data_IF_094525020701
#
_entry.id   IF_094525020701
#
_cell.length_a   1.000
_cell.length_b   1.000
_cell.length_c   1.000
_cell.angle_alpha   90.00
_cell.angle_beta   90.00
_cell.angle_gamma   90.00
#
_symmetry.space_group_name_H-M   'P 1'
#
loop_
_entity.id
_entity.type
_entity.pdbx_description
1 polymer ?
#
# COMPACT_ATOMS: atom_id res chain seq x y z
N UNK A 1 54.05 -13.47 62.49
CA UNK A 1 53.11 -12.28 62.30
C UNK A 1 53.43 -11.77 60.69
N UNK A 2 53.55 -12.31 59.84
CA UNK A 2 53.64 -11.41 58.62
C UNK A 2 52.45 -11.52 57.01
N UNK A 3 51.41 -12.74 57.99
CA UNK A 3 50.56 -12.74 56.85
C UNK A 3 49.59 -11.69 56.36
N UNK A 4 48.92 -11.07 57.59
CA UNK A 4 48.41 -9.61 57.20
C UNK A 4 48.81 -8.85 56.63
N UNK A 5 50.05 -8.22 56.50
CA UNK A 5 50.81 -7.16 55.74
C UNK A 5 50.95 -7.47 54.27
N UNK A 6 51.31 -8.93 54.26
CA UNK A 6 50.94 -9.79 52.69
C UNK A 6 49.88 -9.23 52.29
N UNK A 7 48.79 -9.69 52.65
CA UNK A 7 47.41 -10.03 52.11
C UNK A 7 47.14 -8.16 51.71
N UNK A 8 47.79 -7.39 52.38
CA UNK A 8 47.42 -5.74 52.12
C UNK A 8 48.37 -5.35 51.17
N UNK A 9 49.89 -5.94 51.02
CA UNK A 9 50.02 -5.75 49.67
C UNK A 9 49.51 -6.16 48.71
N UNK A 10 48.96 -7.40 49.17
CA UNK A 10 48.48 -8.81 47.44
C UNK A 10 47.28 -7.39 47.27
N UNK A 11 46.49 -7.04 47.81
CA UNK A 11 45.45 -6.44 47.28
C UNK A 11 45.80 -4.74 46.57
N UNK A 12 46.55 -4.35 47.26
CA UNK A 12 47.08 -2.95 46.78
C UNK A 12 47.51 -3.03 45.11
N UNK A 13 48.37 -4.31 45.13
CA UNK A 13 49.09 -4.86 43.80
C UNK A 13 47.90 -5.16 42.80
N UNK A 14 47.13 -5.78 43.53
CA UNK A 14 45.59 -6.65 42.56
C UNK A 14 44.83 -4.95 42.28
N UNK A 15 44.60 -3.88 42.89
CA UNK A 15 43.94 -2.39 42.62
C UNK A 15 44.75 -1.31 41.59
N UNK A 16 46.07 -1.99 41.56
CA UNK A 16 47.16 -1.34 40.76
C UNK A 16 47.21 -1.61 39.70
N UNK A 17 47.07 -3.40 39.33
CA UNK A 17 46.72 -3.77 37.87
C UNK A 17 45.73 -3.47 37.29
N UNK A 18 44.38 -3.65 38.16
CA UNK A 18 43.36 -3.27 37.87
C UNK A 18 43.20 -1.90 37.18
N UNK A 19 43.74 -0.85 37.77
CA UNK A 19 43.91 0.58 37.20
C UNK A 19 44.74 0.35 36.65
N UNK A 20 46.17 0.14 35.99
CA UNK A 20 46.45 0.13 34.60
C UNK A 20 46.09 -0.40 33.59
N UNK A 21 45.24 -1.73 33.52
CA UNK A 21 44.56 -2.07 32.85
C UNK A 21 43.22 -1.06 32.74
N UNK A 22 42.32 -0.31 33.11
CA UNK A 22 41.14 0.24 33.24
C UNK A 22 42.05 1.66 32.30
N UNK A 23 43.32 2.28 32.33
CA UNK A 23 43.73 3.11 31.75
C UNK A 23 44.29 2.85 30.53
N UNK A 24 44.80 1.36 30.49
CA UNK A 24 45.16 0.77 28.96
C UNK A 24 44.09 0.95 28.03
N UNK A 25 43.10 0.09 28.58
CA UNK A 25 41.81 0.10 27.82
C UNK A 25 41.07 1.27 27.31
N UNK A 26 41.35 2.56 28.46
CA UNK A 26 40.73 3.86 27.94
C UNK A 26 41.56 4.68 26.70
N UNK A 27 43.01 4.42 26.66
CA UNK A 27 43.74 4.98 25.98
C UNK A 27 43.64 3.86 24.52
N UNK A 28 43.64 2.43 24.63
CA UNK A 28 43.06 1.80 23.45
C UNK A 28 41.75 2.43 22.96
N UNK A 29 40.67 2.66 23.62
CA UNK A 29 39.71 3.02 22.85
C UNK A 29 39.77 4.67 22.38
N UNK A 30 40.27 5.36 22.92
CA UNK A 30 40.69 6.91 22.54
C UNK A 30 41.57 7.01 21.41
N UNK A 31 42.59 5.55 21.29
CA UNK A 31 43.14 5.70 19.81
C UNK A 31 42.82 5.31 18.84
N UNK A 32 41.77 4.22 18.94
CA UNK A 32 40.67 4.19 18.29
C UNK A 32 39.55 4.67 17.39
N UNK A 33 39.37 5.60 18.41
CA UNK A 33 38.39 6.98 18.13
C UNK A 33 39.10 7.72 17.40
N UNK A 34 40.25 8.06 17.87
CA UNK A 34 41.11 9.21 16.59
C UNK A 34 41.55 8.43 15.48
N UNK A 35 41.78 7.41 15.58
CA UNK A 35 42.24 7.07 14.46
C UNK A 35 40.95 6.07 12.73
N UNK A 36 39.79 5.96 13.68
CA UNK A 36 38.54 6.04 12.93
C UNK A 36 38.28 7.71 12.89
N UNK A 37 38.44 8.32 13.39
CA UNK A 37 37.91 10.66 12.84
C UNK A 37 38.89 10.98 12.31
N UNK A 38 40.67 10.11 12.18
CA UNK A 38 40.86 11.18 11.17
C UNK A 38 41.63 10.28 10.11
N UNK A 39 40.60 8.98 9.53
CA UNK A 39 40.48 8.15 8.55
C UNK A 39 39.19 8.30 7.70
N UNK A 40 38.19 9.33 8.22
CA UNK A 40 36.92 9.87 7.68
C UNK A 40 37.71 11.23 6.90
N UNK A 41 36.85 11.21 5.38
CA UNK A 41 37.46 12.40 4.77
C UNK A 41 36.54 13.83 5.67
N UNK A 42 35.18 13.83 6.15
CA UNK A 42 34.36 14.88 6.84
C UNK A 42 34.07 14.12 8.51
N UNK A 43 34.19 14.87 9.00
CA UNK A 43 33.57 15.00 10.92
C UNK A 43 32.51 15.52 10.63
N UNK A 44 31.06 14.45 10.86
CA UNK A 44 29.86 15.34 10.76
C UNK A 44 29.26 14.47 11.40
N UNK A 45 28.20 15.17 12.46
CA UNK A 45 27.39 14.43 13.07
C UNK A 45 26.18 14.48 12.62
N UNK A 46 25.48 13.79 11.94
CA UNK A 46 23.98 13.60 11.31
C UNK A 46 22.76 13.67 12.43
N UNK A 47 22.56 14.04 13.40
CA UNK A 47 21.55 15.02 13.69
C UNK A 47 22.01 16.53 14.25
N UNK A 48 23.20 16.54 13.83
CA UNK A 48 23.65 18.24 13.67
C UNK A 48 23.16 19.27 12.10
N UNK A 49 23.19 18.13 11.69
CA UNK A 49 22.22 18.48 10.14
C UNK A 49 21.17 19.34 9.89
N UNK A 50 20.83 20.67 9.54
CA UNK A 50 20.06 22.20 9.36
C UNK A 50 19.54 21.44 7.83
N UNK A 51 20.55 21.81 7.01
CA UNK A 51 20.44 21.89 5.53
C UNK A 51 21.00 20.33 4.66
N UNK A 52 20.95 20.19 3.58
CA UNK A 52 22.09 19.35 2.81
C UNK A 52 21.69 20.47 1.56
N UNK A 53 23.04 20.32 0.52
CA UNK A 53 22.77 20.94 -0.72
C UNK A 53 23.78 19.86 -1.01
N UNK A 54 23.46 19.40 -2.77
CA UNK A 54 23.45 18.24 -3.36
C UNK A 54 24.03 18.70 -4.87
N UNK A 55 25.24 19.05 -5.13
CA UNK A 55 25.36 19.44 -6.70
C UNK A 55 25.91 18.58 -7.48
N UNK A 56 25.62 18.33 -8.68
CA UNK A 56 25.99 16.54 -9.78
C UNK A 56 25.93 17.19 -11.14
N UNK A 57 25.73 16.29 -12.00
CA UNK A 57 25.77 16.20 -13.18
C UNK A 57 23.99 16.57 -13.42
N UNK A 58 23.16 16.02 -12.30
CA UNK A 58 21.92 15.99 -12.83
C UNK A 58 20.92 17.77 -12.16
N UNK A 59 22.25 18.50 -11.81
CA UNK A 59 21.75 20.01 -11.36
C UNK A 59 21.61 19.56 -10.07
N UNK A 60 21.05 20.94 -9.19
CA UNK A 60 21.36 20.78 -7.65
C UNK A 60 19.95 20.67 -6.92
N UNK A 61 20.26 19.92 -5.67
CA UNK A 61 18.60 19.32 -5.10
C UNK A 61 19.01 20.03 -3.66
N UNK A 62 18.61 21.02 -3.06
CA UNK A 62 18.46 21.60 -1.28
C UNK A 62 17.46 20.14 -1.02
N UNK A 63 17.82 20.14 0.75
CA UNK A 63 17.34 19.35 1.65
C UNK A 63 17.26 20.31 2.99
N UNK A 64 16.46 20.25 3.16
CA UNK A 64 16.08 20.77 5.15
C UNK A 64 15.33 20.43 6.01
N UNK A 65 15.95 20.08 6.92
CA UNK A 65 15.90 19.07 8.33
C UNK A 65 14.25 19.55 8.63
N UNK A 66 13.18 19.18 8.36
CA UNK A 66 11.72 20.03 9.77
C UNK A 66 11.67 18.43 10.64
N UNK A 67 11.61 18.77 11.69
CA UNK A 67 11.99 18.18 13.20
C UNK A 67 11.09 17.17 13.30
N UNK A 68 9.52 17.37 12.47
CA UNK A 68 8.23 16.40 12.61
C UNK A 68 8.57 15.63 11.15
N UNK A 69 9.15 15.63 10.10
CA UNK A 69 8.61 15.26 9.23
C UNK A 69 10.19 14.10 8.29
N UNK A 70 11.15 14.35 8.83
CA UNK A 70 12.54 14.30 8.19
C UNK A 70 13.21 15.17 6.95
N UNK A 71 13.58 15.19 5.93
CA UNK A 71 14.16 16.18 5.15
C UNK A 71 12.78 16.43 3.77
N UNK A 72 12.65 17.79 3.84
CA UNK A 72 11.99 18.27 2.87
C UNK A 72 12.97 18.97 1.66
N UNK A 73 12.79 18.46 0.36
CA UNK A 73 13.37 19.32 -0.81
C UNK A 73 12.72 21.03 -0.80
N UNK A 74 14.03 21.58 -0.71
CA UNK A 74 13.43 23.13 -0.78
C UNK A 74 13.58 23.69 -2.00
N UNK A 75 14.56 23.44 -2.95
CA UNK A 75 15.05 23.28 -4.33
C UNK A 75 15.13 22.26 -5.06
N UNK A 76 15.18 22.37 -6.28
CA UNK A 76 14.25 23.27 -7.44
C UNK A 76 12.56 23.07 -7.19
N UNK A 77 12.37 21.91 -6.31
CA UNK A 77 10.65 22.53 -5.81
C UNK A 77 10.24 21.83 -4.26
N UNK A 78 9.39 22.58 -3.89
CA UNK A 78 9.05 22.28 -2.53
C UNK A 78 8.02 20.83 -2.61
N UNK A 79 8.94 20.05 -2.20
CA UNK A 79 8.04 18.77 -2.18
C UNK A 79 9.03 17.41 -0.72
N UNK A 80 7.98 16.50 -0.64
CA UNK A 80 8.29 15.43 0.99
C UNK A 80 10.17 14.75 -0.05
N UNK A 81 10.95 14.76 1.12
CA UNK A 81 11.36 13.87 0.51
C UNK A 81 11.70 12.53 0.70
N UNK A 82 11.79 11.50 0.08
CA UNK A 82 12.40 10.32 0.30
C UNK A 82 13.25 9.65 1.68
N UNK A 83 12.55 9.87 3.09
CA UNK A 83 13.61 9.93 4.58
C UNK A 83 14.66 8.59 4.36
N UNK A 84 14.29 7.32 3.76
CA UNK A 84 15.04 6.37 3.50
C UNK A 84 16.27 6.41 2.61
N UNK A 85 16.23 7.53 1.53
CA UNK A 85 17.09 7.50 0.39
C UNK A 85 18.28 8.38 1.28
N UNK A 86 17.50 10.05 2.15
CA UNK A 86 17.90 10.63 1.90
C UNK A 86 19.15 10.26 3.36
N UNK A 87 18.72 9.40 4.09
CA UNK A 87 19.23 9.06 5.09
C UNK A 87 20.28 8.30 4.28
N UNK A 88 20.38 7.74 3.69
CA UNK A 88 21.06 6.67 2.92
C UNK A 88 22.73 7.52 2.40
N UNK A 89 22.02 8.88 2.28
CA UNK A 89 22.72 9.27 1.29
C UNK A 89 23.93 9.88 2.47
N UNK A 90 23.07 10.27 3.67
CA UNK A 90 23.80 10.93 4.81
C UNK A 90 24.86 10.12 5.11
N UNK A 91 24.18 9.22 5.37
CA UNK A 91 24.98 7.62 5.84
C UNK A 91 26.29 7.43 5.17
N UNK A 92 25.95 7.18 3.68
CA UNK A 92 27.31 7.13 2.71
C UNK A 92 28.43 8.47 2.93
N UNK A 93 28.04 9.48 2.53
CA UNK A 93 28.52 10.72 2.99
C UNK A 93 29.49 10.79 4.34
N UNK A 94 28.94 10.49 5.37
CA UNK A 94 29.74 10.39 6.87
C UNK A 94 30.71 9.12 7.10
N UNK A 95 30.33 8.30 6.27
CA UNK A 95 31.31 6.95 6.15
C UNK A 95 31.97 7.01 5.16
N UNK A 96 32.18 7.87 4.05
CA UNK A 96 33.59 8.02 3.37
C UNK A 96 34.92 8.02 4.36
N UNK A 97 36.04 7.22 4.02
CA UNK A 97 37.45 6.81 4.36
C UNK A 97 38.14 7.56 3.51
N UNK A 98 39.24 8.05 3.71
CA UNK A 98 40.69 8.51 2.54
C UNK A 98 41.24 7.30 2.86
N UNK A 99 41.89 6.67 1.21
CA UNK A 99 42.39 5.90 1.21
C UNK A 99 44.13 6.61 1.04
N UNK A 100 44.28 7.59 0.51
CA UNK A 100 45.38 8.15 0.17
C UNK A 100 45.59 10.08 0.12
N UNK A 101 46.65 10.40 0.63
CA UNK A 101 46.56 11.80 0.12
C UNK A 101 47.61 11.70 -1.11
N UNK A 102 46.96 12.41 -2.16
CA UNK A 102 47.42 12.40 -3.41
C UNK A 102 48.66 14.07 -3.37
N UNK A 103 47.81 14.77 -3.21
CA UNK A 103 48.47 16.39 -3.16
C UNK A 103 47.78 17.29 -1.92
N UNK A 104 48.78 18.15 -1.77
CA UNK A 104 48.21 18.97 -0.52
C UNK A 104 49.37 20.46 -0.66
N UNK A 105 49.41 21.39 -0.69
CA UNK A 105 49.51 22.67 -0.48
C UNK A 105 48.58 24.02 -1.42
N UNK A 106 48.87 25.21 -0.76
CA UNK A 106 48.36 26.69 -1.18
C UNK A 106 48.31 27.00 -2.17
N UNK A 107 47.09 26.85 -2.97
CA UNK A 107 46.74 27.03 -4.00
C UNK A 107 46.83 25.54 -5.25
N UNK A 108 47.01 24.45 -4.75
CA UNK A 108 46.75 23.52 -5.56
C UNK A 108 46.18 23.27 -6.16
N UNK A 109 46.29 23.73 -7.85
CA UNK A 109 45.48 23.42 -9.01
C UNK A 109 44.51 21.87 -8.86
N UNK A 110 43.27 22.07 -8.74
CA UNK A 110 42.31 21.37 -8.61
C UNK A 110 41.77 20.57 -9.89
N UNK A 111 42.49 21.07 -11.25
CA UNK A 111 41.50 20.61 -12.55
C UNK A 111 42.48 19.08 -12.52
N UNK A 112 43.34 18.56 -12.46
CA UNK A 112 43.99 17.55 -12.96
C UNK A 112 43.13 16.33 -11.96
N UNK A 113 42.82 16.72 -10.85
CA UNK A 113 41.74 15.89 -10.36
C UNK A 113 40.07 16.36 -10.19
N UNK A 114 39.93 16.36 -10.88
CA UNK A 114 38.57 17.27 -11.63
C UNK A 114 37.63 17.67 -10.30
N UNK A 115 38.08 18.29 -9.76
CA UNK A 115 37.61 18.83 -8.16
C UNK A 115 37.33 20.73 -8.66
N UNK A 116 37.86 21.18 -10.16
CA UNK A 116 37.56 22.49 -9.85
C UNK A 116 36.06 22.43 -10.75
N UNK A 117 35.71 21.60 -11.50
CA UNK A 117 34.08 21.15 -11.93
C UNK A 117 33.84 19.75 -11.53
N UNK A 118 33.48 19.57 -10.08
CA UNK A 118 33.05 17.90 -9.58
C UNK A 118 31.83 17.38 -10.12
N UNK A 119 32.14 16.01 -10.05
CA UNK A 119 31.41 15.39 -10.30
C UNK A 119 30.05 15.14 -9.52
N UNK A 120 30.29 15.41 -8.35
CA UNK A 120 29.56 15.64 -7.06
C UNK A 120 30.11 16.38 -5.60
N UNK A 121 29.14 17.38 -5.58
CA UNK A 121 29.54 18.26 -4.54
C UNK A 121 28.40 18.56 -3.30
N UNK A 122 28.82 17.95 -2.45
CA UNK A 122 27.28 17.91 -1.11
C UNK A 122 27.99 18.44 -0.10
N UNK A 123 27.30 19.67 0.37
CA UNK A 123 27.53 20.96 1.53
C UNK A 123 26.46 20.57 2.66
N UNK A 124 26.85 20.56 3.74
CA UNK A 124 26.38 20.55 4.91
C UNK A 124 26.31 21.45 5.71
N UNK A 125 24.68 22.06 5.94
CA UNK A 125 24.76 23.32 6.85
C UNK A 125 24.34 22.92 8.16
N UNK A 126 25.18 23.23 9.32
CA UNK A 126 24.52 22.60 10.78
C UNK A 126 23.66 23.61 11.53
N UNK A 127 23.28 23.21 12.80
CA UNK A 127 22.86 23.84 13.24
C UNK A 127 23.09 25.22 13.86
N UNK A 128 24.25 25.16 14.17
CA UNK A 128 25.21 26.21 14.27
C UNK A 128 25.60 27.13 13.31
N UNK A 129 25.57 27.42 12.13
CA UNK A 129 25.62 27.66 11.30
C UNK A 129 27.09 27.43 10.29
N UNK A 130 27.75 26.40 11.13
CA UNK A 130 28.81 26.13 10.57
C UNK A 130 29.02 25.12 9.15
N UNK A 131 29.45 25.15 7.93
CA UNK A 131 29.41 24.35 6.55
C UNK A 131 30.72 23.64 6.88
N UNK A 132 29.89 22.19 6.06
CA UNK A 132 31.11 21.09 5.76
C UNK A 132 30.48 20.40 4.75
N UNK A 133 31.75 19.46 4.11
CA UNK A 133 31.14 18.95 3.25
C UNK A 133 32.21 18.09 2.61
N UNK A 134 32.13 17.89 0.97
CA UNK A 134 33.14 17.27 0.34
C UNK A 134 32.86 17.57 -1.32
N UNK A 135 33.71 17.14 -1.99
CA UNK A 135 33.80 17.52 -3.28
C UNK A 135 34.24 15.84 -4.05
N UNK A 136 33.68 15.13 -4.79
CA UNK A 136 34.23 14.29 -5.24
C UNK A 136 34.18 14.52 -7.12
N UNK A 137 35.90 14.07 -7.54
CA UNK A 137 36.37 14.74 -8.79
C UNK A 137 36.10 13.15 -9.82
N UNK A 138 37.14 13.60 -10.83
CA UNK A 138 37.35 12.37 -11.50
C UNK A 138 38.00 10.95 -10.82
N UNK A 139 38.12 10.25 -11.76
CA UNK A 139 38.24 8.61 -11.24
C UNK A 139 39.52 8.57 -11.45
N UNK A 140 40.07 7.43 -10.62
CA UNK A 140 41.71 7.76 -10.18
C UNK A 140 41.93 6.76 -11.77
N UNK A 141 43.25 6.59 -11.85
CA UNK A 141 44.12 6.07 -13.48
C UNK A 141 43.46 4.40 -13.21
N UNK A 142 43.10 4.01 -11.96
CA UNK A 142 43.24 2.43 -12.08
C UNK A 142 41.85 1.73 -11.77
N UNK A 143 41.12 3.14 -11.86
CA UNK A 143 39.60 2.88 -11.87
C UNK A 143 38.93 2.17 -10.72
N UNK A 144 39.46 2.13 -9.45
CA UNK A 144 39.14 1.59 -8.00
C UNK A 144 38.86 2.34 -6.79
N UNK A 145 39.11 4.16 -7.58
CA UNK A 145 39.45 5.00 -6.51
C UNK A 145 38.65 6.14 -7.19
N UNK A 146 38.31 7.23 -6.58
CA UNK A 146 37.84 8.62 -7.05
C UNK A 146 38.42 9.73 -5.88
N UNK A 147 38.98 10.67 -6.59
CA UNK A 147 39.40 11.93 -6.37
C UNK A 147 38.10 12.80 -5.27
N UNK A 148 38.53 13.08 -4.34
CA UNK A 148 37.95 13.53 -3.21
C UNK A 148 38.49 14.94 -2.28
N UNK A 149 37.89 15.89 -1.95
CA UNK A 149 38.53 17.14 -1.16
C UNK A 149 37.39 17.79 -0.28
N UNK A 150 37.88 17.49 0.93
CA UNK A 150 37.02 17.93 1.70
C UNK A 150 36.55 19.93 1.82
N UNK A 151 35.42 20.42 1.51
CA UNK A 151 35.26 21.20 1.45
C UNK A 151 36.43 22.22 2.42
N UNK A 152 36.96 23.25 2.17
CA UNK A 152 37.84 24.04 2.23
C UNK A 152 39.11 23.61 2.93
N UNK A 153 39.45 22.19 2.44
CA UNK A 153 40.68 21.31 2.51
C UNK A 153 41.45 21.80 1.60
N UNK A 154 42.77 22.27 1.57
CA UNK A 154 43.83 22.29 0.33
C UNK A 154 44.57 20.49 0.13
N UNK A 155 43.56 19.94 0.27
CA UNK A 155 44.36 18.66 0.55
C UNK A 155 43.43 17.56 -0.75
N UNK A 156 43.81 17.02 -1.36
CA UNK A 156 43.17 15.82 -2.54
C UNK A 156 43.55 14.23 -1.85
N UNK A 157 42.69 13.73 -2.04
CA UNK A 157 42.94 11.90 -1.26
C UNK A 157 41.96 11.39 -2.35
N UNK A 158 42.31 10.06 -2.23
CA UNK A 158 41.47 9.26 -3.16
C UNK A 158 40.56 8.74 -2.02
N UNK A 159 39.60 8.00 -2.50
CA UNK A 159 38.51 7.52 -1.63
C UNK A 159 37.91 6.55 -2.79
N UNK A 160 37.41 5.37 -1.91
CA UNK A 160 36.88 4.12 -3.17
C UNK A 160 35.36 4.24 -4.33
N UNK A 161 35.37 4.08 -5.24
CA UNK A 161 34.67 4.36 -6.22
C UNK A 161 33.41 3.87 -5.81
N UNK A 162 33.31 2.86 -4.73
CA UNK A 162 31.93 3.06 -4.34
C UNK A 162 31.20 3.40 -3.47
N UNK A 163 31.91 4.97 -3.38
CA UNK A 163 31.27 6.13 -2.44
C UNK A 163 30.30 7.14 -3.42
N UNK A 164 30.48 7.43 -4.80
CA UNK A 164 29.94 7.81 -5.92
C UNK A 164 28.38 7.53 -6.44
N UNK A 165 27.90 5.98 -6.30
CA UNK A 165 26.85 5.92 -6.58
C UNK A 165 25.64 6.40 -5.43
N UNK A 166 25.93 6.07 -3.68
CA UNK A 166 25.13 6.62 -3.03
C UNK A 166 24.88 7.97 -2.39
N UNK A 167 26.33 8.31 -3.00
CA UNK A 167 26.25 10.48 -2.84
C UNK A 167 25.90 10.97 -4.08
N UNK A 168 25.89 10.37 -5.50
CA UNK A 168 25.42 10.88 -6.83
C UNK A 168 24.40 10.46 -7.27
N UNK A 169 23.45 11.94 -6.81
CA UNK A 169 21.53 11.44 -6.48
C UNK A 169 21.12 13.00 -7.21
N UNK A 170 20.02 11.99 -8.41
CA UNK A 170 19.53 12.92 -8.71
C UNK A 170 17.68 12.91 -8.28
N UNK A 171 17.31 14.55 -8.15
CA UNK A 171 16.03 14.64 -7.49
C UNK A 171 14.98 13.88 -7.12
N UNK A 172 14.96 13.08 -8.80
CA UNK A 172 13.66 11.92 -8.13
C UNK A 172 14.17 10.81 -7.02
N UNK A 173 15.41 11.02 -6.53
CA UNK A 173 15.54 9.41 -6.07
C UNK A 173 15.85 10.10 -4.52
N UNK A 174 16.02 11.35 -4.58
CA UNK A 174 15.19 11.75 -3.51
C UNK A 174 13.72 12.32 -3.14
N UNK A 175 13.00 12.12 -3.62
CA UNK A 175 11.63 12.61 -3.32
C UNK A 175 10.90 11.65 -2.94
N UNK A 176 9.99 12.11 -2.15
CA UNK A 176 8.50 10.66 -1.79
C UNK A 176 7.99 10.29 -2.52
N UNK A 177 8.71 8.72 -3.41
CA UNK A 177 7.71 8.34 -4.45
C UNK A 177 6.29 7.76 -3.93
N UNK A 178 5.64 7.71 -2.84
CA UNK A 178 4.79 7.29 -2.80
C UNK A 178 3.49 8.42 -3.48
N UNK A 179 2.29 7.67 -3.66
CA UNK A 179 1.48 8.20 -4.27
C UNK A 179 0.61 8.99 -3.55
N UNK A 180 0.08 8.28 -2.39
CA UNK A 180 -0.93 8.47 -1.30
C UNK A 180 -0.21 7.64 0.02
N UNK A 181 -0.24 8.83 0.93
CA UNK A 181 0.38 8.69 2.43
C UNK A 181 -0.86 8.54 3.52
N UNK A 182 -0.90 7.40 3.84
CA UNK A 182 -1.68 6.99 5.14
C UNK A 182 -1.74 5.44 5.47
N UNK A 183 -2.05 5.19 6.63
CA UNK A 183 -1.91 3.80 7.01
C UNK A 183 -3.46 3.49 7.21
N UNK A 184 -3.39 2.44 6.51
CA UNK A 184 -4.83 1.28 6.15
C UNK A 184 -5.66 1.29 6.95
N UNK A 185 -5.50 1.19 8.36
CA UNK A 185 -6.13 0.83 9.53
C UNK A 185 -6.67 2.06 9.66
N UNK A 186 -6.58 3.43 10.28
CA UNK A 186 -6.76 4.54 10.06
C UNK A 186 -7.88 5.24 9.22
N UNK A 187 -8.08 4.34 7.66
CA UNK A 187 -9.06 4.73 6.92
C UNK A 187 -10.19 4.25 7.58
N UNK A 188 -11.32 5.39 7.37
CA UNK A 188 -12.64 5.51 7.63
C UNK A 188 -13.77 5.12 6.76
N UNK A 189 -13.39 5.75 6.03
CA UNK A 189 -14.43 6.07 4.43
C UNK A 189 -13.70 6.05 3.41
N UNK A 190 -13.99 5.80 2.25
CA UNK A 190 -13.18 5.88 1.06
C UNK A 190 -14.77 6.08 -0.06
N UNK A 191 -14.47 6.75 -0.92
CA UNK A 191 -15.00 7.70 -1.78
C UNK A 191 -14.50 7.77 -2.84
N UNK A 192 -15.01 7.22 -3.97
CA UNK A 192 -14.67 6.95 -5.61
C UNK A 192 -15.58 6.95 -6.30
N UNK A 193 -15.14 8.10 -6.90
CA UNK A 193 -16.38 8.90 -8.34
C UNK A 193 -15.54 8.35 -9.96
N UNK A 194 -16.17 8.28 -10.63
CA UNK A 194 -15.20 7.77 -12.39
C UNK A 194 -16.82 8.74 -12.86
N UNK A 195 -16.12 8.73 -14.15
CA UNK A 195 -17.03 9.36 -15.48
C UNK A 195 -18.68 8.15 -15.38
N UNK A 196 -18.39 6.75 -14.73
CA UNK A 196 -19.39 6.11 -15.32
C UNK A 196 -20.38 5.43 -13.76
N UNK A 197 -19.45 6.03 -12.56
CA UNK A 197 -19.96 5.51 -11.74
C UNK A 197 -19.31 6.49 -10.05
N UNK A 198 -20.43 6.43 -8.54
CA UNK A 198 -19.60 6.86 -8.02
C UNK A 198 -20.26 6.15 -6.38
N UNK A 199 -19.29 5.55 -5.82
CA UNK A 199 -19.72 4.58 -4.32
C UNK A 199 -18.86 5.41 -3.30
N UNK A 200 -19.47 5.11 -1.76
CA UNK A 200 -18.85 5.65 -0.72
C UNK A 200 -18.99 4.16 -0.24
N UNK A 201 -17.84 4.43 0.71
CA UNK A 201 -17.47 2.64 1.45
C UNK A 201 -17.35 3.26 2.84
N UNK A 202 -17.70 2.92 3.87
CA UNK A 202 -17.42 2.85 5.57
C UNK A 202 -16.88 1.72 5.65
N UNK A 203 -15.67 2.03 6.67
CA UNK A 203 -15.64 1.19 7.79
C UNK A 203 -16.43 0.86 8.95
N UNK A 204 -16.93 -0.56 9.44
CA UNK A 204 -17.59 -1.05 10.29
C UNK A 204 -16.88 -2.09 11.53
N UNK A 205 -16.60 -1.34 12.21
CA UNK A 205 -15.12 -2.29 12.95
C UNK A 205 -14.24 -3.29 11.95
N UNK A 206 -14.38 -4.62 12.16
CA UNK A 206 -13.56 -5.54 11.17
C UNK A 206 -14.26 -5.41 9.68
N UNK A 207 -15.63 -4.96 9.52
CA UNK A 207 -16.25 -5.18 8.15
C UNK A 207 -15.69 -3.74 7.09
N UNK A 208 -16.28 -3.79 6.36
CA UNK A 208 -16.57 -2.71 5.11
C UNK A 208 -18.22 -2.80 4.68
N UNK A 209 -18.63 -1.77 4.84
CA UNK A 209 -19.99 -1.74 4.18
C UNK A 209 -20.07 -0.39 3.27
N UNK A 210 -20.30 -0.70 1.53
CA UNK A 210 -21.03 0.06 1.03
C UNK A 210 -22.33 0.62 1.29
N UNK A 211 -22.02 2.19 1.56
CA UNK A 211 -23.25 3.11 1.63
C UNK A 211 -23.88 4.25 0.71
N UNK A 212 -23.26 4.11 -0.63
CA UNK A 212 -23.69 4.58 -2.08
C UNK A 212 -23.07 3.88 -3.16
N UNK A 213 -24.18 3.96 -4.01
CA UNK A 213 -25.74 3.83 -4.11
C UNK A 213 -26.83 3.38 -3.41
N UNK A 214 -26.05 1.84 -2.56
CA UNK A 214 -26.87 1.03 -2.12
C UNK A 214 -26.34 0.65 -0.60
N UNK A 215 -27.15 0.25 0.52
CA UNK A 215 -26.03 -0.76 1.24
C UNK A 215 -26.20 -1.91 1.35
N UNK A 216 -24.64 -2.49 1.45
CA UNK A 216 -24.26 -3.60 1.09
C UNK A 216 -23.11 -3.72 2.26
N UNK A 217 -22.60 -4.89 3.04
CA UNK A 217 -21.52 -5.47 2.96
C UNK A 217 -20.63 -6.01 2.24
N UNK A 218 -19.76 -5.57 2.07
CA UNK A 218 -18.63 -5.93 1.09
C UNK A 218 -17.36 -7.29 1.60
N UNK A 219 -16.86 -7.88 0.68
CA UNK A 219 -15.74 -8.05 0.68
C UNK A 219 -14.91 -7.94 1.23
N UNK A 220 -14.52 -8.06 2.66
CA UNK A 220 -12.83 -7.51 3.96
C UNK A 220 -12.06 -7.77 2.97
N UNK A 221 -11.32 -8.93 2.86
CA UNK A 221 -10.43 -9.15 1.70
C UNK A 221 -10.26 -7.95 0.59
N UNK A 222 -11.40 -7.90 -0.48
CA UNK A 222 -11.39 -7.11 -1.93
C UNK A 222 -11.01 -5.73 -1.23
N UNK A 223 -11.73 -5.06 -0.11
CA UNK A 223 -11.59 -3.79 0.06
C UNK A 223 -9.98 -3.53 0.84
N UNK A 224 -9.79 -4.59 1.67
CA UNK A 224 -7.99 -4.42 2.07
C UNK A 224 -6.81 -4.20 0.72
N UNK A 225 -7.43 -5.54 0.02
CA UNK A 225 -6.60 -5.14 -1.00
C UNK A 225 -6.56 -4.19 -2.38
N UNK A 226 -7.47 -3.26 -2.04
CA UNK A 226 -7.98 -2.00 -2.90
C UNK A 226 -6.59 -1.11 -2.15
N UNK A 227 -6.82 -1.26 -0.41
CA UNK A 227 -6.28 -0.31 0.53
C UNK A 227 -4.67 -0.18 0.44
N UNK A 228 -4.22 -1.94 0.08
CA UNK A 228 -3.35 -1.90 -0.13
C UNK A 228 -2.38 -1.57 -1.04
N UNK A 229 -3.27 -1.42 -2.24
CA UNK A 229 -2.44 -0.90 -3.62
C UNK A 229 -2.40 0.36 -4.04
N UNK A 230 -3.38 0.59 -2.91
CA UNK A 230 -3.49 3.16 -3.07
C UNK A 230 -2.19 3.18 -2.27
N UNK A 231 -1.57 2.48 -0.96
CA UNK A 231 -0.63 2.83 -0.10
C UNK A 231 0.59 2.32 -0.41
N UNK A 232 0.71 1.21 -1.56
CA UNK A 232 2.25 1.01 -1.66
C UNK A 232 2.49 1.14 -3.18
N UNK A 233 1.95 1.85 -3.97
CA UNK A 233 1.88 2.54 -5.46
C UNK A 233 2.95 3.36 -5.41
N UNK A 234 2.96 3.36 -6.24
CA UNK A 234 4.24 4.56 -6.45
C UNK A 234 4.61 5.20 -7.46
N UNK A 235 4.97 6.65 -7.77
CA UNK A 235 5.05 7.34 -8.90
C UNK A 235 5.80 7.33 -9.78
N UNK A 236 6.03 6.77 -10.31
CA UNK A 236 6.68 6.55 -12.24
C UNK A 236 7.32 7.50 -13.01
N UNK A 237 6.94 8.97 -12.89
CA UNK A 237 7.74 10.28 -12.94
C UNK A 237 6.92 11.63 -12.39
N UNK A 238 7.52 12.39 -12.27
CA UNK A 238 7.34 13.33 -11.70
C UNK A 238 6.66 14.42 -13.12
N UNK A 239 6.31 15.69 -13.07
CA UNK A 239 5.74 16.79 -13.88
C UNK A 239 6.29 18.02 -13.61
N UNK A 240 7.54 18.58 -13.11
CA UNK A 240 7.74 20.08 -12.34
C UNK A 240 7.70 20.75 -13.40
N UNK A 241 7.22 20.85 -14.54
CA UNK A 241 6.60 22.11 -15.46
C UNK A 241 5.65 22.54 -14.87
N UNK A 242 5.50 23.81 -15.12
CA UNK A 242 3.59 24.33 -15.12
C UNK A 242 3.35 24.10 -16.28
N UNK A 243 2.31 22.77 -16.44
CA UNK A 243 1.54 22.23 -17.22
C UNK A 243 0.31 22.23 -16.49
N UNK A 244 0.08 23.83 -16.36
CA UNK A 244 -1.72 23.77 -15.72
C UNK A 244 -2.61 23.58 -17.12
N UNK A 245 -2.63 23.64 -17.84
CA UNK A 245 -3.58 23.35 -18.91
C UNK A 245 -4.12 21.77 -18.65
N UNK A 246 -5.44 22.19 -18.50
CA UNK A 246 -6.23 21.30 -17.65
C UNK A 246 -6.57 20.18 -18.62
N UNK A 247 -6.94 20.80 -20.08
CA UNK A 247 -6.86 19.89 -21.22
C UNK A 247 -5.81 19.30 -21.56
N UNK A 248 -4.60 19.33 -22.11
CA UNK A 248 -3.43 18.38 -22.08
C UNK A 248 -3.55 17.35 -20.97
N UNK A 249 -3.51 17.29 -19.52
CA UNK A 249 -3.33 16.51 -18.82
C UNK A 249 -4.94 15.96 -18.17
N UNK A 250 -5.75 16.46 -18.65
CA UNK A 250 -7.74 15.65 -18.36
C UNK A 250 -7.30 15.96 -16.46
N UNK A 251 -7.17 16.44 -15.95
CA UNK A 251 -6.86 16.44 -14.53
C UNK A 251 -8.06 17.76 -14.34
N UNK A 252 -9.56 17.73 -14.39
CA UNK A 252 -10.51 17.91 -14.03
C UNK A 252 -11.38 17.31 -12.95
N UNK A 253 -12.37 18.43 -12.68
CA UNK A 253 -13.17 17.88 -11.10
C UNK A 253 -14.43 16.90 -11.75
N UNK A 254 -14.73 16.29 -13.27
CA UNK A 254 -15.13 15.46 -13.40
C UNK A 254 -14.73 14.60 -14.16
N UNK A 255 -13.33 14.26 -14.02
CA UNK A 255 -12.66 13.20 -14.27
C UNK A 255 -12.72 11.90 -12.92
N UNK A 256 -11.91 11.44 -12.97
CA UNK A 256 -11.99 10.29 -12.02
C UNK A 256 -10.87 10.88 -10.71
N UNK A 257 -11.82 10.41 -9.43
CA UNK A 257 -11.08 10.84 -8.24
C UNK A 257 -11.44 9.50 -7.01
N UNK A 258 -10.64 10.04 -6.37
CA UNK A 258 -10.24 8.53 -5.22
C UNK A 258 -10.46 10.40 -3.87
N UNK A 259 -11.33 9.89 -2.68
CA UNK A 259 -11.12 10.35 -1.58
C UNK A 259 -11.06 9.48 -0.85
N UNK A 260 -9.92 9.36 0.59
CA UNK A 260 -9.91 8.99 1.82
C UNK A 260 -10.45 9.97 2.91
N UNK A 261 -11.03 8.88 3.53
CA UNK A 261 -10.78 9.81 4.92
C UNK A 261 -10.26 8.91 6.33
N UNK A 262 -9.57 9.41 7.18
CA UNK A 262 -8.69 8.48 7.95
C UNK A 262 -8.94 9.46 9.01
N UNK A 263 -9.08 8.33 10.49
CA UNK A 263 -9.55 9.11 12.01
C UNK A 263 -8.30 9.99 12.35
N UNK A 264 -7.21 9.39 11.77
CA UNK A 264 -6.15 10.13 12.29
C UNK A 264 -5.61 11.56 11.48
N UNK A 265 -6.48 11.88 10.21
CA UNK A 265 -6.27 12.88 9.73
C UNK A 265 -7.42 13.82 9.32
N UNK A 266 -7.37 15.45 9.99
CA UNK A 266 -8.10 16.34 9.60
C UNK A 266 -8.65 16.63 8.57
N UNK A 267 -7.67 16.48 6.85
CA UNK A 267 -8.39 16.65 5.85
C UNK A 267 -8.40 15.51 4.92
N UNK A 268 -8.89 15.08 3.76
CA UNK A 268 -9.12 14.27 3.17
C UNK A 268 -8.07 13.60 2.22
N UNK A 269 -7.19 13.34 1.80
CA UNK A 269 -7.04 12.62 0.71
C UNK A 269 -7.38 12.28 -0.45
N UNK A 270 -7.14 13.38 -1.40
CA UNK A 270 -7.96 13.21 -2.58
C UNK A 270 -6.81 13.04 -3.60
N UNK A 271 -6.99 11.93 -4.44
CA UNK A 271 -6.16 11.84 -5.86
C UNK A 271 -6.88 12.07 -7.04
N UNK A 272 -6.82 12.42 -8.30
CA UNK A 272 -7.10 13.18 -9.60
C UNK A 272 -6.38 12.00 -10.73
N UNK A 273 -7.21 11.64 -11.13
CA UNK A 273 -6.43 10.91 -12.57
C UNK A 273 -7.31 11.46 -14.04
N UNK A 274 -6.34 11.66 -14.67
CA UNK A 274 -6.13 12.18 -15.52
C UNK A 274 -6.07 11.55 -16.86
N UNK A 275 -5.80 12.15 -18.04
CA UNK A 275 -5.95 10.92 -19.45
C UNK A 275 -4.54 10.25 -19.29
N UNK A 276 -4.70 9.35 -20.45
CA UNK A 276 -3.04 8.41 -20.86
C UNK A 276 -2.10 9.24 -21.24
N UNK A 277 -0.75 8.89 -21.01
CA UNK A 277 0.16 9.21 -21.88
C UNK A 277 1.01 8.07 -22.38
N UNK A 278 1.54 7.91 -23.72
CA UNK A 278 2.31 6.75 -23.97
C UNK A 278 3.59 7.46 -23.75
N UNK A 279 4.50 6.98 -23.15
CA UNK A 279 6.23 7.30 -22.96
C UNK A 279 7.33 6.09 -23.67
N UNK A 280 7.79 6.17 -23.81
CA UNK A 280 9.01 4.82 -24.27
C UNK A 280 8.48 3.43 -24.07
N UNK A 281 7.59 3.62 -25.40
CA UNK A 281 6.48 2.06 -25.34
C UNK A 281 6.02 1.20 -24.06
N UNK A 282 5.71 2.69 -22.77
CA UNK A 282 5.05 2.43 -21.76
C UNK A 282 3.44 3.37 -21.64
N UNK A 283 3.04 2.70 -20.87
CA UNK A 283 1.28 3.35 -20.99
C UNK A 283 1.28 4.07 -19.63
N UNK A 284 1.43 5.21 -19.14
CA UNK A 284 1.16 5.88 -17.88
C UNK A 284 -0.48 6.74 -17.88
N UNK A 285 -0.37 7.42 -16.41
CA UNK A 285 -1.76 8.01 -16.47
C UNK A 285 -1.40 9.18 -15.88
N UNK A 286 -1.80 10.72 -15.96
CA UNK A 286 -1.64 11.76 -15.04
C UNK A 286 -2.37 11.74 -13.76
N UNK A 287 -1.76 12.12 -13.19
CA UNK A 287 -2.02 12.39 -11.20
C UNK A 287 -2.14 13.63 -10.87
N UNK A 288 -3.07 13.66 -9.94
CA UNK A 288 -2.81 14.92 -8.72
C UNK A 288 -3.05 14.38 -7.52
N UNK A 289 -2.56 14.28 -6.44
CA UNK A 289 -2.61 14.24 -5.17
C UNK A 289 -2.41 15.88 -4.39
N UNK A 290 -3.83 16.15 -3.84
CA UNK A 290 -4.08 17.20 -3.52
C UNK A 290 -3.52 18.24 -2.26
N UNK A 291 -2.57 17.35 -1.57
CA UNK A 291 -1.06 17.52 -1.32
C UNK A 291 -0.08 17.95 -1.53
N UNK A 292 -0.16 17.99 -2.90
CA UNK A 292 1.32 17.97 -3.94
C UNK A 292 1.47 19.49 -4.48
N UNK A 293 2.72 20.10 -4.99
CA UNK A 293 2.45 20.82 -5.97
C UNK A 293 2.67 20.51 -7.34
N UNK A 294 3.23 19.23 -7.30
CA UNK A 294 3.54 18.64 -9.00
C UNK A 294 2.19 18.16 -9.58
N UNK A 295 2.52 17.52 -10.26
CA UNK A 295 1.75 16.44 -11.37
C UNK A 295 2.32 15.26 -11.12
N UNK A 296 1.87 14.11 -11.04
CA UNK A 296 2.31 12.79 -11.37
C UNK A 296 1.92 11.96 -12.26
N UNK A 297 3.16 10.87 -13.17
CA UNK A 297 2.37 9.71 -13.74
C UNK A 297 2.68 8.47 -13.06
N UNK A 298 1.83 7.87 -13.02
CA UNK A 298 1.02 6.82 -12.79
C UNK A 298 0.82 5.41 -13.83
N UNK A 299 1.60 4.23 -13.15
CA UNK A 299 1.21 2.84 -13.78
C UNK A 299 -0.84 3.14 -14.46
N UNK A 300 -0.77 2.68 -15.81
CA UNK A 300 -1.69 2.99 -16.50
C UNK A 300 -2.90 1.23 -15.79
N UNK A 301 -2.17 0.38 -15.62
CA UNK A 301 -2.70 -0.81 -14.62
C UNK A 301 -3.37 -0.76 -13.56
N UNK A 302 -2.70 0.78 -12.86
CA UNK A 302 -2.78 1.02 -11.36
C UNK A 302 -3.95 2.05 -11.50
N UNK A 303 -4.34 3.40 -12.44
CA UNK A 303 -5.22 3.36 -12.94
C UNK A 303 -6.64 3.00 -13.68
N UNK A 304 -6.71 2.15 -14.03
CA UNK A 304 -7.37 1.41 -14.66
C UNK A 304 -8.07 0.54 -13.65
N UNK A 305 -6.95 -0.17 -12.53
CA UNK A 305 -7.81 -0.68 -11.62
C UNK A 305 -8.54 -0.02 -10.50
N UNK A 306 -8.65 1.48 -10.92
CA UNK A 306 -9.15 2.53 -9.49
C UNK A 306 -10.54 2.77 -10.36
N UNK A 307 -10.50 2.29 -11.78
CA UNK A 307 -11.29 2.33 -12.47
C UNK A 307 -12.56 1.49 -13.20
N UNK A 308 -11.86 0.05 -12.09
CA UNK A 308 -12.82 -0.58 -11.63
C UNK A 308 -14.33 -0.48 -11.28
N UNK A 309 -15.71 -1.26 -11.31
CA UNK A 309 -16.75 -0.73 -11.18
C UNK A 309 -16.75 -1.73 -9.25
N UNK A 310 -17.55 -0.93 -8.60
CA UNK A 310 -17.30 -1.61 -7.18
C UNK A 310 -17.90 -2.81 -7.08
N UNK A 311 -18.62 -3.33 -7.70
CA UNK A 311 -19.31 -5.09 -7.74
C UNK A 311 -18.25 -6.06 -7.96
N UNK A 312 -16.71 -5.53 -8.05
CA UNK A 312 -15.44 -6.42 -7.69
C UNK A 312 -15.77 -6.49 -5.86
N UNK A 313 -15.73 -5.35 -5.57
CA UNK A 313 -16.16 -5.98 -3.83
C UNK A 313 -17.39 -5.93 -3.48
N UNK A 314 -18.34 -6.79 -4.21
CA UNK A 314 -19.36 -7.21 -3.40
C UNK A 314 -19.25 -8.82 -2.88
N UNK A 315 -19.63 -9.14 -2.03
CA UNK A 315 -19.69 -10.52 -1.95
C UNK A 315 -20.31 -11.65 -2.62
N UNK A 316 -19.70 -12.27 -2.99
CA UNK A 316 -19.97 -13.08 -4.01
C UNK A 316 -21.34 -14.49 -3.17
N UNK A 317 -21.33 -14.56 -2.30
CA UNK A 317 -22.71 -15.49 -1.69
C UNK A 317 -24.01 -14.84 -1.72
N UNK A 318 -24.56 -15.45 -2.69
CA UNK A 318 -25.95 -14.91 -2.94
C UNK A 318 -27.12 -15.22 -2.52
N UNK A 319 -26.86 -16.34 -1.30
CA UNK A 319 -28.01 -16.56 -0.45
C UNK A 319 -27.68 -17.34 0.84
N UNK A 320 -27.30 -16.27 1.39
CA UNK A 320 -26.81 -16.14 3.75
C UNK A 320 -27.58 -16.45 4.35
N UNK A 321 -27.80 -17.31 5.01
CA UNK A 321 -29.09 -17.85 5.98
C UNK A 321 -28.00 -18.67 7.33
N UNK A 322 -28.54 -18.62 8.38
CA UNK A 322 -28.39 -19.82 9.55
C UNK A 322 -28.97 -21.08 9.19
N UNK A 323 -28.56 -22.46 9.04
CA UNK A 323 -28.61 -23.45 8.81
C UNK A 323 -29.60 -24.22 9.69
N UNK A 324 -28.88 -23.69 10.87
CA UNK A 324 -29.46 -24.41 11.67
C UNK A 324 -31.04 -24.00 13.02
N UNK A 325 -31.01 -22.64 12.53
CA UNK A 325 -32.40 -21.69 12.38
C UNK A 325 -33.84 -21.98 11.14
N UNK A 326 -33.16 -22.87 10.53
CA UNK A 326 -34.00 -22.69 8.91
C UNK A 326 -35.15 -23.68 10.12
N UNK A 327 -35.94 -23.55 9.70
CA UNK A 327 -37.78 -24.56 10.16
C UNK A 327 -38.57 -24.63 9.20
N UNK A 328 -38.41 -23.67 7.92
CA UNK A 328 -39.75 -23.68 6.92
C UNK A 328 -38.58 -23.51 5.33
N UNK A 329 -39.01 -24.46 4.35
CA UNK A 329 -38.31 -24.35 2.98
C UNK A 329 -39.71 -24.87 1.95
N UNK A 330 -39.81 -23.19 1.13
CA UNK A 330 -40.76 -23.12 0.18
C UNK A 330 -39.76 -23.31 -1.06
N UNK A 331 -40.03 -24.23 -2.61
CA UNK A 331 -39.48 -24.06 -3.47
C UNK A 331 -41.04 -24.00 -4.52
N UNK A 332 -40.57 -23.11 -5.46
CA UNK A 332 -41.19 -22.82 -6.85
C UNK A 332 -40.47 -23.42 -7.81
N UNK A 333 -41.05 -23.85 -9.17
CA UNK A 333 -40.68 -23.68 -10.74
C UNK A 333 -41.52 -24.62 -11.20
N UNK A 334 -41.71 -24.12 -12.36
CA UNK A 334 -41.99 -24.95 -13.39
C UNK A 334 -43.59 -25.72 -13.11
N UNK A 335 -44.54 -25.62 -12.09
CA UNK A 335 -45.35 -26.15 -11.73
C UNK A 335 -45.32 -26.88 -10.83
N UNK A 336 -44.29 -27.65 -10.26
CA UNK A 336 -43.83 -28.20 -9.39
C UNK A 336 -43.98 -26.81 -7.69
N UNK A 337 -44.53 -27.69 -6.63
CA UNK A 337 -44.74 -26.76 -4.92
C UNK A 337 -44.41 -26.90 -4.39
N UNK A 338 -43.46 -27.05 -3.86
CA UNK A 338 -43.04 -27.82 -2.41
C UNK A 338 -42.60 -27.43 -1.19
N UNK A 339 -42.93 -27.67 -0.53
CA UNK A 339 -42.85 -26.97 0.96
C UNK A 339 -42.37 -28.06 2.15
N UNK A 340 -41.35 -27.43 3.04
CA UNK A 340 -40.55 -28.81 4.43
C UNK A 340 -41.02 -27.61 5.21
N UNK A 341 -41.79 -28.17 6.64
CA UNK A 341 -41.66 -27.82 7.63
C UNK A 341 -40.85 -28.61 8.58
N UNK A 342 -39.65 -28.28 9.95
CA UNK A 342 -39.33 -28.92 10.92
C UNK A 342 -40.05 -28.81 12.04
N UNK A 343 -40.47 -29.96 12.09
CA UNK A 343 -41.29 -30.74 13.10
C UNK A 343 -40.22 -31.10 14.83
N UNK A 344 -39.66 -30.06 15.75
CA UNK A 344 -38.48 -30.46 16.55
C UNK A 344 -37.18 -30.74 16.16
N UNK A 345 -37.04 -32.02 15.55
CA UNK A 345 -36.23 -32.40 14.98
C UNK A 345 -35.80 -33.01 13.52
N UNK A 346 -37.44 -33.07 13.30
CA UNK A 346 -37.70 -34.02 11.70
C UNK A 346 -38.12 -33.03 10.71
N UNK A 347 -38.25 -33.53 9.82
CA UNK A 347 -38.58 -32.63 8.66
C UNK A 347 -39.54 -33.63 7.66
N UNK A 348 -40.60 -32.45 7.65
CA UNK A 348 -41.95 -33.19 6.59
C UNK A 348 -41.49 -32.47 5.65
N UNK A 349 -42.17 -32.96 4.81
CA UNK A 349 -42.62 -32.75 3.20
C UNK A 349 -44.14 -32.63 3.59
N UNK A 350 -44.75 -31.30 3.36
CA UNK A 350 -45.99 -30.77 3.52
C UNK A 350 -46.82 -30.65 1.76
N UNK A 351 -46.58 -30.19 0.94
CA UNK A 351 -46.60 -30.40 -0.06
C UNK A 351 -45.22 -30.86 -1.16
N UNK A 352 -46.05 -32.00 -2.02
CA UNK A 352 -47.35 -31.40 -2.40
C UNK A 352 -47.84 -32.87 -1.49
N UNK A 353 -47.55 -33.74 -1.08
CA UNK A 353 -48.05 -34.81 -0.04
C UNK A 353 -47.70 -34.53 1.06
N UNK A 354 -47.84 -35.16 2.23
CA UNK A 354 -47.52 -35.42 3.49
C UNK A 354 -46.75 -36.65 3.85
N UNK A 355 -45.29 -36.33 3.91
CA UNK A 355 -44.16 -37.33 4.69
C UNK A 355 -43.03 -36.90 5.22
N UNK A 356 -42.47 -37.58 5.74
CA UNK A 356 -41.25 -37.60 6.61
C UNK A 356 -40.03 -37.77 5.62
N UNK A 357 -39.60 -36.39 5.26
CA UNK A 357 -38.53 -36.10 4.47
C UNK A 357 -36.79 -36.61 5.26
N UNK A 358 -36.12 -36.95 4.35
CA UNK A 358 -34.79 -37.93 4.90
C UNK A 358 -34.10 -37.02 5.32
N UNK A 359 -33.56 -36.68 6.24
CA UNK A 359 -32.65 -35.66 6.83
C UNK A 359 -31.31 -34.98 6.37
N UNK A 360 -30.76 -36.31 5.72
CA UNK A 360 -29.64 -36.00 5.28
C UNK A 360 -29.82 -35.54 3.82
N UNK A 361 -30.71 -35.82 3.25
CA UNK A 361 -31.01 -35.09 1.98
C UNK A 361 -31.89 -33.69 1.99
N UNK A 362 -32.33 -33.28 3.47
CA UNK A 362 -32.75 -31.70 3.31
C UNK A 362 -30.96 -31.08 3.87
N UNK A 363 -30.61 -31.36 4.62
CA UNK A 363 -28.76 -31.10 4.64
C UNK A 363 -28.13 -30.80 3.56
N UNK A 364 -28.36 -31.77 2.50
CA UNK A 364 -27.38 -31.16 1.57
C UNK A 364 -28.01 -30.71 0.49
N UNK A 365 -29.72 -30.69 0.25
CA UNK A 365 -30.06 -29.42 -0.12
C UNK A 365 -29.86 -28.27 0.57
N UNK A 366 -29.76 -27.58 1.65
CA UNK A 366 -28.96 -26.30 2.71
C UNK A 366 -27.83 -26.23 2.20
N UNK A 367 -26.73 -27.14 1.79
CA UNK A 367 -25.72 -27.20 1.69
C UNK A 367 -25.83 -26.72 0.46
N UNK A 368 -26.15 -27.10 -0.55
CA UNK A 368 -26.40 -26.31 -1.71
C UNK A 368 -26.95 -25.18 -1.92
N UNK A 369 -27.75 -24.67 -1.55
CA UNK A 369 -28.36 -23.77 -0.98
C UNK A 369 -27.01 -22.26 -0.53
N UNK A 370 -26.59 -22.54 0.68
CA UNK A 370 -25.63 -21.88 0.85
C UNK A 370 -24.26 -21.92 0.56
N UNK A 371 -23.99 -22.97 -0.64
CA UNK A 371 -22.43 -22.90 -1.22
C UNK A 371 -22.82 -22.39 -2.53
N UNK A 372 -24.41 -21.49 -3.01
CA UNK A 372 -24.43 -20.77 -3.86
C UNK A 372 -23.64 -19.79 -4.11
N UNK A 373 -22.97 -19.47 -5.19
CA UNK A 373 -22.02 -18.54 -5.45
C UNK A 373 -22.54 -17.70 -7.17
N UNK A 374 -22.26 -16.70 -6.97
CA UNK A 374 -22.39 -15.79 -8.48
C UNK A 374 -21.16 -15.86 -9.13
N UNK A 375 -21.38 -16.03 -10.11
CA UNK A 375 -19.90 -15.42 -11.14
C UNK A 375 -19.68 -14.02 -10.78
N UNK A 376 -20.68 -13.54 -11.24
CA UNK A 376 -20.82 -11.68 -11.32
C UNK A 376 -22.06 -10.86 -10.61
N UNK A 377 -21.68 -10.19 -10.26
CA UNK A 377 -23.16 -9.06 -9.99
C UNK A 377 -23.33 -8.13 -11.80
N UNK A 378 -24.30 -8.26 -11.95
CA UNK A 378 -24.65 -7.76 -13.28
C UNK A 378 -25.27 -6.29 -12.84
N UNK A 379 -26.16 -6.24 -12.12
CA UNK A 379 -26.13 -4.98 -11.51
C UNK A 379 -26.45 -4.49 -10.25
N UNK A 380 -26.46 -3.60 -9.08
CA UNK A 380 -26.05 -3.47 -7.96
C UNK A 380 -27.03 -2.37 -7.65
N UNK A 381 -27.47 -1.65 -8.17
CA UNK A 381 -28.76 -0.68 -8.05
C UNK A 381 -30.02 -1.19 -8.80
N UNK A 382 -30.33 -2.26 -9.32
CA UNK A 382 -31.38 -2.32 -10.31
C UNK A 382 -32.96 -1.40 -10.27
N UNK A 383 -33.88 -0.39 -10.97
CA UNK A 383 -34.67 -0.11 -10.75
C UNK A 383 -35.82 -1.11 -10.81
N UNK A 384 -35.80 -2.27 -11.04
CA UNK A 384 -36.60 -3.39 -11.05
C UNK A 384 -35.89 -4.88 -11.48
N UNK A 385 -36.36 -5.57 -10.40
CA UNK A 385 -36.21 -6.95 -11.52
C UNK A 385 -36.62 -7.51 -12.30
N UNK A 386 -37.69 -6.98 -13.08
CA UNK A 386 -38.86 -7.38 -14.20
C UNK A 386 -38.03 -7.61 -15.70
N UNK A 387 -37.12 -6.73 -15.50
CA UNK A 387 -36.20 -6.95 -17.15
C UNK A 387 -35.27 -8.22 -16.87
N UNK A 388 -35.22 -8.82 -15.65
CA UNK A 388 -34.36 -9.79 -15.67
C UNK A 388 -35.08 -11.22 -15.89
N UNK A 389 -36.66 -11.23 -15.59
CA UNK A 389 -37.23 -12.43 -15.60
C UNK A 389 -38.01 -12.47 -16.79
N UNK A 390 -37.99 -13.64 -17.33
CA UNK A 390 -39.21 -14.37 -18.27
C UNK A 390 -40.52 -14.16 -17.95
N UNK A 391 -41.71 -14.47 -18.81
CA UNK A 391 -42.97 -14.64 -18.80
C UNK A 391 -43.04 -15.82 -17.64
N UNK A 392 -42.18 -16.94 -17.53
CA UNK A 392 -42.52 -18.68 -17.45
C UNK A 392 -41.73 -17.85 -15.62
N UNK A 393 -42.70 -18.94 -14.96
CA UNK A 393 -41.90 -18.25 -13.26
C UNK A 393 -40.80 -19.43 -13.40
N UNK A 394 -39.79 -18.63 -13.16
CA UNK A 394 -38.24 -18.86 -12.91
C UNK A 394 -38.37 -19.35 -11.39
N UNK A 395 -37.28 -20.36 -10.73
CA UNK A 395 -36.97 -20.75 -9.64
C UNK A 395 -37.34 -19.88 -8.21
N UNK A 396 -38.20 -20.11 -7.55
CA UNK A 396 -38.02 -19.23 -6.02
C UNK A 396 -37.98 -19.95 -5.18
N UNK A 397 -36.99 -19.79 -4.23
CA UNK A 397 -37.05 -20.34 -3.09
C UNK A 397 -36.99 -19.50 -1.65
N UNK A 398 -37.83 -19.75 -0.74
CA UNK A 398 -37.85 -18.91 0.40
C UNK A 398 -37.74 -20.01 1.70
N UNK A 399 -36.72 -19.05 2.49
CA UNK A 399 -36.91 -19.74 3.30
C UNK A 399 -36.96 -19.13 5.29
N UNK A 400 -37.53 -19.88 6.22
CA UNK A 400 -38.24 -19.17 7.29
C UNK A 400 -37.92 -19.57 8.27
N UNK A 401 -37.66 -18.82 9.17
CA UNK A 401 -37.07 -18.99 10.90
C UNK A 401 -38.50 -18.36 11.86
N UNK A 402 -38.93 -19.67 12.28
CA UNK A 402 -39.82 -18.60 13.68
C UNK A 402 -40.95 -18.13 12.46
N UNK A 403 -41.16 -18.96 11.36
CA UNK A 403 -42.60 -18.28 10.35
C UNK A 403 -42.26 -16.76 10.23
N UNK A 404 -41.34 -16.63 10.00
CA UNK A 404 -40.30 -14.77 9.31
C UNK A 404 -39.80 -15.73 8.22
N UNK A 405 -39.95 -14.86 6.74
CA UNK A 405 -38.81 -15.05 5.78
C UNK A 405 -37.57 -14.54 6.44
N UNK A 406 -36.76 -15.72 6.60
CA UNK A 406 -34.92 -15.51 7.09
C UNK A 406 -34.53 -14.62 5.72
N UNK A 407 -34.72 -15.90 4.53
CA UNK A 407 -33.86 -14.57 2.99
C UNK A 407 -34.83 -16.03 2.17
N UNK A 408 -34.30 -15.35 0.70
CA UNK A 408 -35.17 -15.80 -0.66
C UNK A 408 -34.35 -15.74 -2.28
N UNK A 409 -34.79 -16.73 -2.75
CA UNK A 409 -33.85 -16.12 -3.87
C UNK A 409 -34.92 -16.18 -4.89
N UNK A 410 -34.81 -15.79 -6.06
CA UNK A 410 -35.83 -15.42 -7.07
C UNK A 410 -34.59 -15.89 -8.38
N UNK A 411 -34.58 -16.72 -9.59
CA UNK A 411 -33.92 -17.01 -10.70
C UNK A 411 -35.02 -16.17 -11.92
N UNK A 412 -34.21 -15.62 -12.44
CA UNK A 412 -34.80 -14.69 -13.68
C UNK A 412 -34.02 -15.49 -15.05
N UNK A 413 -33.86 -15.35 -15.87
CA UNK A 413 -33.72 -15.36 -17.64
C UNK A 413 -32.47 -15.74 -17.51
N UNK A 414 -32.51 -17.06 -18.06
CA UNK A 414 -31.03 -17.86 -18.82
C UNK A 414 -30.62 -17.23 -19.53
N UNK A 415 -29.03 -16.79 -19.89
CA UNK A 415 -28.59 -16.15 -20.68
C UNK A 415 -27.24 -16.67 -21.19
N UNK A 416 -26.85 -17.44 -22.30
CA UNK A 416 -25.85 -18.60 -22.44
C UNK A 416 -26.01 -19.48 -21.07
N UNK A 417 -24.95 -19.61 -20.12
CA UNK A 417 -24.74 -20.97 -19.73
C UNK A 417 -25.04 -20.24 -18.31
N UNK A 418 -25.67 -19.17 -18.22
CA UNK A 418 -25.97 -18.06 -16.53
C UNK A 418 -27.01 -17.55 -16.52
N UNK A 419 -27.73 -17.78 -15.49
CA UNK A 419 -28.71 -17.05 -15.05
C UNK A 419 -28.52 -15.99 -13.98
N UNK A 420 -30.00 -15.53 -14.19
CA UNK A 420 -30.04 -13.42 -12.89
C UNK A 420 -30.68 -14.52 -11.99
N UNK A 421 -29.64 -13.89 -10.87
CA UNK A 421 -30.43 -14.17 -9.38
C UNK A 421 -30.88 -13.09 -8.61
N UNK A 422 -31.83 -13.19 -8.39
CA UNK A 422 -32.16 -11.66 -7.03
C UNK A 422 -32.01 -12.46 -5.94
N UNK A 423 -31.22 -12.00 -4.43
CA UNK A 423 -31.68 -12.60 -3.15
C UNK A 423 -32.77 -11.53 -2.75
N UNK A 424 -33.82 -11.76 -1.80
CA UNK A 424 -34.35 -11.45 -0.56
C UNK A 424 -33.70 -10.15 0.14
N UNK A 425 -34.04 -9.36 0.17
CA UNK A 425 -33.70 -8.02 1.40
C UNK A 425 -31.75 -7.98 0.66
N UNK A 426 -31.51 -8.53 -0.47
CA UNK A 426 -30.25 -7.80 -1.30
C UNK A 426 -30.17 -6.91 -2.93
N UNK A 427 -30.15 -5.65 -2.75
CA UNK A 427 -30.14 -4.90 -3.97
C UNK A 427 -29.97 -5.39 -5.28
N UNK A 428 -28.72 -6.00 -5.43
CA UNK A 428 -27.76 -6.57 -6.54
C UNK A 428 -28.79 -7.72 -7.05
N UNK A 429 -28.57 -7.88 -8.53
CA UNK A 429 -28.60 -8.81 -9.53
C UNK A 429 -27.65 -9.66 -9.77
N UNK A 430 -27.44 -10.99 -9.37
CA UNK A 430 -26.15 -11.63 -9.36
C UNK A 430 -26.32 -12.05 -11.38
N UNK A 431 -25.38 -12.74 -11.16
CA UNK A 431 -25.32 -13.50 -12.69
C UNK A 431 -24.63 -15.70 -11.77
N UNK A 432 -25.38 -16.05 -11.84
CA UNK A 432 -25.14 -17.67 -11.10
C UNK A 432 -25.18 -18.56 -12.81
N UNK A 433 -24.54 -20.00 -12.26
CA UNK A 433 -23.79 -20.47 -13.21
C UNK A 433 -25.44 -21.92 -13.48
N UNK A 434 -26.03 -21.76 -14.82
CA UNK A 434 -27.55 -22.26 -14.63
C UNK A 434 -27.39 -23.71 -13.93
N UNK A 435 -25.85 -24.27 -14.49
CA UNK A 435 -25.83 -25.66 -13.82
C UNK A 435 -26.07 -25.66 -12.11
N UNK A 436 -26.04 -24.88 -11.39
CA UNK A 436 -25.43 -24.76 -10.10
C UNK A 436 -27.63 -24.26 -9.60
N UNK A 437 -28.10 -23.68 -10.42
CA UNK A 437 -29.57 -23.62 -10.46
C UNK A 437 -30.50 -24.81 -10.62
N UNK A 438 -29.75 -25.68 -11.69
CA UNK A 438 -30.45 -26.59 -12.11
C UNK A 438 -30.51 -27.92 -10.95
N UNK A 439 -29.22 -28.30 -9.75
CA UNK A 439 -29.49 -28.89 -8.81
C UNK A 439 -29.76 -28.36 -7.80
N UNK A 440 -30.51 -26.93 -7.64
CA UNK A 440 -31.85 -26.39 -6.74
C UNK A 440 -33.07 -26.96 -6.92
N UNK A 441 -33.19 -27.26 -8.16
CA UNK A 441 -34.40 -28.04 -8.48
C UNK A 441 -34.92 -29.22 -8.19
N UNK A 442 -35.53 -29.58 -6.77
CA UNK A 442 -35.54 -30.55 -6.45
C UNK A 442 -37.12 -31.04 -6.55
N UNK A 443 -37.57 -31.64 -6.50
CA UNK A 443 -39.13 -32.44 -6.62
C UNK A 443 -39.16 -33.17 -4.80
N UNK A 444 -40.56 -33.54 -4.58
CA UNK A 444 -40.61 -34.34 -3.52
C UNK A 444 -39.94 -35.80 -3.13
N UNK A 445 -39.66 -36.51 -4.28
CA UNK A 445 -39.21 -37.83 -4.01
C UNK A 445 -37.82 -37.87 -3.56
N UNK A 446 -37.23 -36.02 -4.01
CA UNK A 446 -36.07 -35.95 -3.72
C UNK A 446 -35.94 -36.48 -2.00
N UNK A 447 -36.69 -36.05 -1.09
CA UNK A 447 -36.93 -36.42 0.14
C UNK A 447 -37.02 -37.45 0.45
N UNK A 448 -37.20 -38.60 -0.16
CA UNK A 448 -37.96 -39.92 0.44
C UNK A 448 -36.61 -41.05 0.78
N UNK A 449 -36.80 -41.53 1.89
CA UNK A 449 -35.64 -42.75 2.45
C UNK A 449 -35.45 -43.36 0.90
N UNK A 450 -34.25 -43.88 0.94
CA UNK A 450 -33.81 -44.83 0.09
C UNK A 450 -34.21 -46.15 0.56
N UNK A 451 -35.06 -47.02 0.33
CA UNK A 451 -35.69 -48.37 1.06
C UNK A 451 -34.52 -49.17 1.29
#
# INVERSE_FOLDING_TARGET
>A
MKFKSTFIFGILLLVGIVAVYLLDYKAGEEKKIIEKLSSKLIQLDPENIANVKLTSEYGSVSLTKNTENGFTISSPVIEKGDKNAINSLIRAAVNIKKEREIASGENLNLAPYGLESPLVEIQFLLKDGSVTGFSLGEESPTGEYVFASALGDDRVFTVPKSVYPPTNKKLFDLRDKKILSFKRKDISKIFVKTKDYEYEINRLGSEFMMTKPVSLILETNKVNSLLSRLSNERVKKFIDSEQPESNVTGLTESGTEIRLESSNLPTQIRLRIGKSLNEEGKAFRYAKESSRSTILLIDSGFAAFLEKKPFELIKKEVFSFDKIKIDAIDIRYAGVELSLIKDDTLWHVTRPENFMAAADKVDDLLEKFHSLKASAVEEYDPKSFKAYVDQIPGLTIVLYQNSIEANSIRVGKKVGDESFLKSGGSPPIYKVLSSAIEELKVSADYFRKEE
#
